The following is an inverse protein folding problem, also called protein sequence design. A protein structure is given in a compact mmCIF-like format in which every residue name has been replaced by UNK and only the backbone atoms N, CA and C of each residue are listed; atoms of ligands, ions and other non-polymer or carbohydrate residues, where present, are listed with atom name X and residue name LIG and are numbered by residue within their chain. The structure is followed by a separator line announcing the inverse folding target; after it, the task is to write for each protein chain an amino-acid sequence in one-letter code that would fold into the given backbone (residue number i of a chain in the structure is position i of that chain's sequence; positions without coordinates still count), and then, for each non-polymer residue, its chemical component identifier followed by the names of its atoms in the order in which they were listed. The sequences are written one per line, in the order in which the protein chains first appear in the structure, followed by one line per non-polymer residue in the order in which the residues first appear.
data_IF_571828538910
#
_entry.id   IF_571828538910
#
_cell.length_a   1.000
_cell.length_b   1.000
_cell.length_c   1.000
_cell.angle_alpha   90.00
_cell.angle_beta   90.00
_cell.angle_gamma   90.00
#
_symmetry.space_group_name_H-M   'P 1'
#
loop_
_entity.id
_entity.type
_entity.pdbx_description
1 polymer ?
#
# COMPACT_ATOMS: atom_id res chain seq x y z
N UNK A 1 13.16 9.59 11.39
CA UNK A 1 14.09 9.40 10.34
C UNK A 1 14.33 8.03 9.63
N UNK A 2 14.62 7.15 10.19
CA UNK A 2 14.62 5.85 9.72
C UNK A 2 13.53 4.95 9.58
N UNK A 3 12.29 5.38 10.08
CA UNK A 3 10.96 4.64 9.65
C UNK A 3 10.68 5.00 8.39
N UNK A 4 10.91 6.56 8.01
CA UNK A 4 10.51 7.07 6.85
C UNK A 4 11.35 6.43 5.65
N UNK A 5 12.20 6.16 5.41
CA UNK A 5 13.35 5.87 4.86
C UNK A 5 12.88 4.22 4.49
N UNK A 6 12.81 3.43 5.81
CA UNK A 6 11.81 1.91 5.23
C UNK A 6 10.58 2.00 4.99
N UNK A 7 10.05 2.71 4.65
CA UNK A 7 8.61 2.89 4.41
C UNK A 7 8.51 3.80 2.78
N UNK A 8 9.57 4.00 2.19
CA UNK A 8 9.87 4.87 0.85
C UNK A 8 9.38 4.17 -0.19
N UNK A 9 10.31 2.63 0.18
CA UNK A 9 10.07 1.17 -1.03
C UNK A 9 8.52 0.62 -0.98
N UNK A 10 8.07 0.52 -0.10
CA UNK A 10 6.87 0.21 0.98
C UNK A 10 5.70 0.99 0.04
N UNK A 11 5.69 2.47 0.06
CA UNK A 11 4.73 3.39 -0.51
C UNK A 11 4.54 3.53 -1.90
N UNK A 12 6.21 3.47 -2.57
CA UNK A 12 6.32 3.50 -4.01
C UNK A 12 5.63 2.34 -4.47
N UNK A 13 6.26 0.83 -4.21
CA UNK A 13 6.05 -0.48 -4.58
C UNK A 13 4.56 -1.14 -4.58
N UNK A 14 4.24 -1.00 -3.31
CA UNK A 14 2.56 -1.25 -3.27
C UNK A 14 1.73 -0.55 -3.39
N UNK A 15 1.89 0.83 -3.59
CA UNK A 15 0.23 1.83 -3.20
C UNK A 15 0.56 2.19 -4.55
N UNK A 16 1.33 1.74 -5.82
CA UNK A 16 1.35 2.27 -7.48
C UNK A 16 1.07 1.00 -8.06
N UNK A 17 0.96 -0.43 -7.62
CA UNK A 17 0.42 -1.40 -7.82
C UNK A 17 -0.86 -1.07 -7.60
N UNK A 18 -1.76 -1.24 -6.20
CA UNK A 18 -2.84 -0.76 -6.11
C UNK A 18 -3.54 0.34 -6.87
N UNK A 19 -3.14 1.20 -7.43
CA UNK A 19 -3.28 2.41 -8.03
C UNK A 19 -3.93 1.75 -9.52
N UNK A 20 -3.60 0.36 -9.94
CA UNK A 20 -3.84 -0.13 -11.45
C UNK A 20 -4.89 -0.65 -10.91
N UNK A 21 -4.94 -1.42 -9.79
CA UNK A 21 -6.13 -2.44 -9.12
C UNK A 21 -7.63 -1.50 -8.98
N UNK A 22 -7.21 -0.63 -8.23
CA UNK A 22 -8.38 0.72 -7.93
C UNK A 22 -8.71 1.60 -9.18
N UNK A 23 -7.80 2.06 -10.56
CA UNK A 23 -8.06 2.96 -11.54
C UNK A 23 -9.20 1.28 -12.49
N UNK A 24 -8.64 0.08 -12.39
CA UNK A 24 -8.89 -0.83 -13.31
C UNK A 24 -10.61 -1.31 -13.05
N UNK A 25 -10.79 -1.12 -11.42
CA UNK A 25 -12.48 -1.48 -11.19
C UNK A 25 -13.26 -0.20 -11.00
N UNK A 26 -12.14 1.08 -10.92
CA UNK A 26 -13.03 2.45 -11.19
C UNK A 26 -13.50 2.31 -12.98
N UNK A 27 -12.56 1.48 -13.65
CA UNK A 27 -13.11 1.50 -15.14
C UNK A 27 -14.59 -0.12 -15.08
N UNK A 28 -14.02 -0.32 -14.23
CA UNK A 28 -15.37 -1.78 -14.31
C UNK A 28 -16.81 -1.27 -13.30
N UNK A 29 -16.65 0.07 -12.99
CA UNK A 29 -17.80 0.41 -12.33
C UNK A 29 -19.05 1.07 -13.21
N UNK A 30 -18.54 1.22 -14.33
CA UNK A 30 -18.95 2.25 -15.67
C UNK A 30 -19.34 1.23 -16.56
N UNK A 31 -19.07 -0.47 -16.55
CA UNK A 31 -19.22 -1.11 -17.38
C UNK A 31 -18.49 -0.89 -18.96
N UNK A 32 -18.52 -1.28 -20.57
CA UNK A 32 -18.39 -0.66 -21.24
C UNK A 32 -18.41 0.76 -21.44
N UNK A 33 -18.66 1.54 -21.15
CA UNK A 33 -18.96 2.99 -21.02
C UNK A 33 -17.38 3.36 -20.23
N UNK A 34 -16.68 2.89 -19.12
CA UNK A 34 -15.54 3.25 -18.64
C UNK A 34 -14.45 2.18 -19.65
N UNK A 35 -14.54 2.17 -20.37
CA UNK A 35 -13.51 1.95 -21.57
C UNK A 35 -13.81 2.87 -22.90
N UNK A 36 -14.72 4.01 -22.24
CA UNK A 36 -14.59 4.36 -23.68
C UNK A 36 -14.38 6.49 -23.15
N UNK A 37 -13.54 6.99 -23.60
CA UNK A 37 -12.75 8.22 -23.00
C UNK A 37 -13.91 9.46 -22.61
N UNK A 38 -15.11 9.69 -23.05
CA UNK A 38 -15.95 10.86 -22.71
C UNK A 38 -16.51 10.53 -21.11
N UNK A 39 -16.07 8.87 -20.59
CA UNK A 39 -16.26 8.78 -19.08
C UNK A 39 -15.21 9.22 -18.20
N UNK A 40 -13.84 9.58 -18.67
CA UNK A 40 -12.73 9.79 -18.46
C UNK A 40 -12.13 8.59 -17.72
N UNK A 41 -12.73 7.59 -17.09
CA UNK A 41 -12.11 6.46 -16.41
C UNK A 41 -11.15 5.73 -17.47
N UNK A 42 -11.17 5.63 -18.61
CA UNK A 42 -9.99 4.86 -19.35
C UNK A 42 -8.43 5.92 -18.75
N UNK A 43 -9.03 7.52 -18.89
CA UNK A 43 -7.94 7.95 -18.61
C UNK A 43 -6.62 7.66 -17.38
N UNK A 44 -7.49 7.52 -16.26
CA UNK A 44 -6.98 7.31 -15.24
C UNK A 44 -6.47 5.85 -15.60
N UNK A 45 -6.80 4.95 -15.59
CA UNK A 45 -6.00 3.27 -15.90
C UNK A 45 -4.92 3.70 -16.64
N UNK A 46 -5.00 4.00 -17.44
CA UNK A 46 -3.58 4.62 -18.74
C UNK A 46 -2.66 5.58 -17.62
N UNK A 47 -3.24 6.93 -16.87
CA UNK A 47 -1.79 7.36 -15.99
C UNK A 47 -1.91 6.69 -14.90
N UNK A 48 -1.95 5.63 -14.48
CA UNK A 48 -1.89 4.97 -13.45
C UNK A 48 -0.54 3.71 -13.77
N UNK A 49 -0.43 3.09 -15.13
CA UNK A 49 0.46 2.57 -15.16
C UNK A 49 2.09 2.85 -15.30
N UNK A 50 2.14 3.87 -15.55
CA UNK A 50 3.46 5.09 -15.39
C UNK A 50 4.24 4.59 -14.35
N UNK A 51 3.28 4.91 -13.20
CA UNK A 51 3.41 4.72 -11.60
C UNK A 51 4.85 3.93 -11.35
N UNK A 52 4.28 2.61 -11.57
CA UNK A 52 4.69 1.23 -11.07
C UNK A 52 6.39 1.14 -11.77
N UNK A 53 6.14 1.81 -12.87
CA UNK A 53 7.66 1.69 -13.74
C UNK A 53 8.39 2.87 -13.86
N UNK A 54 8.41 4.17 -13.74
CA UNK A 54 9.29 4.83 -13.02
C UNK A 54 9.56 5.05 -11.97
N UNK A 55 10.87 5.81 -11.51
CA UNK A 55 11.75 6.02 -10.36
C UNK A 55 11.75 4.91 -9.94
N UNK A 56 12.55 3.84 -10.10
CA UNK A 56 12.54 2.36 -10.10
C UNK A 56 10.85 1.26 -10.02
N UNK A 57 11.18 0.23 -10.63
CA UNK A 57 9.88 -0.83 -11.07
C UNK A 57 9.64 -1.80 -9.56
N UNK A 58 8.60 -2.34 -9.33
CA UNK A 58 7.96 -2.98 -8.67
C UNK A 58 9.20 -3.91 -7.73
N UNK A 59 9.75 -4.40 -8.68
CA UNK A 59 10.67 -5.37 -8.51
C UNK A 59 12.17 -4.84 -7.94
N UNK A 60 12.28 -3.75 -8.62
CA UNK A 60 13.60 -2.75 -7.95
C UNK A 60 13.39 -2.54 -6.29
N UNK A 61 11.66 -1.70 -6.43
CA UNK A 61 11.16 -1.33 -4.67
C UNK A 61 11.55 -2.86 -4.19
N UNK A 62 11.09 -3.93 -4.39
CA UNK A 62 11.17 -5.11 -3.75
C UNK A 62 12.71 -5.24 -3.10
N UNK A 63 13.16 -5.20 -4.24
CA UNK A 63 14.85 -5.49 -3.77
C UNK A 63 15.50 -4.38 -2.89
N UNK A 64 14.98 -3.38 -3.32
CA UNK A 64 15.50 -1.93 -1.90
C UNK A 64 15.03 -2.54 -0.34
N UNK A 65 13.42 -2.58 -0.29
CA UNK A 65 13.18 -3.05 0.86
C UNK A 65 13.49 -4.23 1.56
N UNK A 66 13.92 -5.45 0.98
CA UNK A 66 14.71 -6.51 1.48
C UNK A 66 15.78 -6.36 1.79
N UNK A 67 16.86 -6.25 0.41
CA UNK A 67 18.45 -5.88 0.83
C UNK A 67 18.27 -4.85 1.56
N UNK A 68 18.62 -3.44 1.47
CA UNK A 68 18.91 -2.43 1.60
C UNK A 68 18.49 -2.05 3.20
N UNK A 69 16.99 -2.27 3.02
CA UNK A 69 16.42 -1.64 4.27
C UNK A 69 15.79 -2.77 5.21
N UNK A 70 15.87 -3.67 5.09
CA UNK A 70 15.64 -5.15 6.05
C UNK A 70 17.21 -5.81 6.05
N UNK A 71 17.63 -6.46 5.60
CA UNK A 71 19.01 -6.72 5.68
C UNK A 71 20.46 -6.39 6.22
N UNK A 72 19.97 -5.34 5.99
CA UNK A 72 21.46 -4.42 6.18
C UNK A 72 21.30 -4.21 8.01
N UNK A 73 20.63 -4.12 8.74
CA UNK A 73 20.25 -3.77 9.95
C UNK A 73 19.73 -5.15 10.91
N UNK A 74 19.73 -6.22 9.93
CA UNK A 74 19.17 -7.57 10.71
C UNK A 74 17.32 -7.23 11.06
N UNK A 75 16.73 -6.40 10.07
CA UNK A 75 15.43 -5.94 10.50
C UNK A 75 15.08 -5.11 12.20
N UNK A 76 16.07 -4.25 12.11
CA UNK A 76 15.99 -3.67 13.39
C UNK A 76 14.65 -2.27 13.10
N UNK A 77 14.45 -1.69 12.16
CA UNK A 77 13.43 -0.56 11.63
C UNK A 77 12.36 -1.24 11.88
N UNK A 78 12.34 -2.57 10.85
CA UNK A 78 11.39 -3.44 10.57
C UNK A 78 10.61 -3.99 12.18
N UNK A 79 11.46 -4.49 12.72
CA UNK A 79 10.65 -4.88 14.07
C UNK A 79 10.34 -4.03 15.23
N UNK A 80 11.00 -2.59 15.01
CA UNK A 80 10.57 -1.61 15.41
C UNK A 80 9.57 -1.31 15.30
N UNK A 81 8.89 -1.23 14.27
CA UNK A 81 7.51 -0.74 13.76
C UNK A 81 6.39 -1.95 13.71
N UNK A 82 6.91 -3.09 13.88
CA UNK A 82 5.78 -4.28 14.10
C UNK A 82 5.60 -4.37 16.22
N UNK A 83 6.43 -3.56 16.69
CA UNK A 83 6.16 -4.11 18.33
C UNK A 83 5.20 -2.14 18.20
N UNK A 84 5.66 -1.01 17.74
CA UNK A 84 4.59 -0.16 17.70
C UNK A 84 3.03 -0.59 17.15
N UNK A 85 3.11 -1.44 16.09
CA UNK A 85 1.96 -1.90 15.74
C UNK A 85 1.12 -2.49 17.02
N UNK A 86 2.07 -3.46 17.57
CA UNK A 86 1.46 -4.49 18.55
C UNK A 86 1.04 -3.48 19.57
N UNK A 87 1.64 -2.42 20.30
CA UNK A 87 1.13 -1.52 21.26
C UNK A 87 -0.38 -1.06 20.66
N UNK A 88 -0.01 -0.41 19.38
CA UNK A 88 -2.02 0.06 18.86
C UNK A 88 -3.00 -0.82 19.00
N UNK A 89 -2.54 -2.29 18.43
CA UNK A 89 -3.32 -3.62 19.11
C UNK A 89 -3.70 -3.92 20.36
N UNK A 90 -2.75 -3.79 21.08
CA UNK A 90 -3.49 -4.17 22.52
C UNK A 90 -3.92 -2.94 23.48
N UNK A 91 -3.81 -1.67 22.73
CA UNK A 91 -4.87 -0.65 22.88
C UNK A 91 -6.31 -0.66 22.45
N UNK A 92 -6.49 -0.92 21.07
CA UNK A 92 -7.74 -1.34 20.78
C UNK A 92 -8.35 -2.13 21.43
N UNK A 93 -7.52 -3.53 21.65
CA UNK A 93 -8.35 -4.31 22.30
C UNK A 93 -8.55 -3.89 23.60
N UNK A 94 -8.25 -3.35 24.41
CA UNK A 94 -9.02 -2.71 25.27
C UNK A 94 -10.20 -2.01 25.05
N UNK A 95 -10.81 -1.25 23.92
CA UNK A 95 -11.71 -0.59 23.88
C UNK A 95 -13.00 -1.21 24.22
N UNK A 96 -13.97 -0.72 24.83
CA UNK A 96 -15.02 -1.43 24.59
C UNK A 96 -16.25 -0.73 23.83
N UNK A 97 -17.85 -1.48 23.28
CA UNK A 97 -18.32 -1.03 22.45
C UNK A 97 -18.63 -1.24 21.51
N UNK A 98 -19.86 -1.12 20.63
CA UNK A 98 -20.03 -2.42 19.51
C UNK A 98 -18.88 -1.92 18.03
N UNK A 99 -18.76 -0.42 18.13
CA UNK A 99 -17.03 -1.17 16.98
C UNK A 99 -15.92 -1.66 17.25
N UNK A 100 -15.33 -1.50 18.64
CA UNK A 100 -14.20 -2.32 19.50
C UNK A 100 -14.86 -4.33 18.85
N UNK A 101 -16.29 -4.18 19.33
CA UNK A 101 -16.61 -5.85 19.28
C UNK A 101 -16.77 -6.07 17.96
N UNK A 102 -17.26 -5.32 16.80
CA UNK A 102 -16.72 -6.08 15.36
C UNK A 102 -15.11 -6.27 14.68
N UNK A 103 -14.42 -5.51 15.55
CA UNK A 103 -12.98 -5.45 15.10
C UNK A 103 -12.23 -6.64 16.03
N UNK A 104 -12.80 -7.68 16.75
CA UNK A 104 -12.36 -8.56 17.69
C UNK A 104 -12.89 -9.71 16.87
N UNK A 105 -13.81 -9.79 15.48
CA UNK A 105 -14.69 -10.79 15.17
C UNK A 105 -14.43 -11.38 13.84
N UNK A 106 -13.16 -10.62 13.46
CA UNK A 106 -12.65 -11.02 11.86
C UNK A 106 -11.22 -11.42 12.07
#
# INVERSE_FOLDING_TARGET
QAIYEYLVPVVKGWSTEMVNDVASLGVQVHGGMGFIEETGAAQYYRDARILAIYEGTTAIQANDLVGRKTLRDGGAVAKALIAEIGETVAALGKLDGAAAASMKVQ
#
